data_IF_723114559379
#
_entry.id   IF_723114559379
#
_cell.length_a   1.000
_cell.length_b   1.000
_cell.length_c   1.000
_cell.angle_alpha   90.00
_cell.angle_beta   90.00
_cell.angle_gamma   90.00
#
_symmetry.space_group_name_H-M   'P 1'
#
loop_
_entity.id
_entity.type
_entity.pdbx_description
1 polymer ?
#
# COMPACT_ATOMS: atom_id res chain seq x y z
N UNK A 1 -21.61 33.04 20.54
CA UNK A 1 -21.08 31.64 20.38
C UNK A 1 -20.86 31.32 19.30
N UNK A 2 -19.32 31.45 19.36
CA UNK A 2 -18.45 31.40 17.94
C UNK A 2 -17.88 29.49 18.76
N UNK A 3 -18.75 28.72 18.62
CA UNK A 3 -18.09 27.29 18.49
C UNK A 3 -16.68 27.18 17.64
N UNK A 4 -15.64 26.86 18.59
CA UNK A 4 -14.19 26.35 17.76
C UNK A 4 -14.81 24.78 17.62
N UNK A 5 -15.10 24.78 16.23
CA UNK A 5 -14.81 23.67 15.23
C UNK A 5 -13.07 23.04 15.18
N UNK A 6 -12.35 22.58 15.62
CA UNK A 6 -11.31 21.97 15.58
C UNK A 6 -11.51 21.29 14.33
N UNK A 7 -11.36 21.39 13.07
CA UNK A 7 -11.02 20.84 11.78
C UNK A 7 -10.16 19.52 11.86
N UNK A 8 -11.05 18.25 12.20
CA UNK A 8 -9.87 17.26 12.17
C UNK A 8 -9.60 17.09 10.61
N UNK A 9 -8.29 17.43 10.37
CA UNK A 9 -8.10 17.34 8.64
C UNK A 9 -8.30 15.59 9.42
N UNK A 10 -9.03 15.20 8.14
CA UNK A 10 -9.08 13.62 8.13
C UNK A 10 -7.37 13.08 7.39
N UNK A 11 -7.37 11.88 7.55
CA UNK A 11 -6.31 11.44 7.24
C UNK A 11 -6.94 11.24 5.52
N UNK A 12 -6.03 11.49 4.38
CA UNK A 12 -6.36 11.17 2.98
C UNK A 12 -6.60 9.43 2.95
N UNK A 13 -6.87 9.03 2.03
CA UNK A 13 -7.15 7.67 1.62
C UNK A 13 -6.28 7.27 0.10
N UNK A 14 -5.94 6.38 0.01
CA UNK A 14 -5.22 5.94 -1.33
C UNK A 14 -6.65 5.87 -2.47
N UNK A 15 -6.50 5.97 -3.42
CA UNK A 15 -7.60 5.85 -4.73
C UNK A 15 -7.14 5.32 -5.67
N UNK A 16 -7.62 4.26 -6.35
CA UNK A 16 -7.51 3.36 -6.97
C UNK A 16 -7.51 4.20 -8.78
N UNK A 17 -6.46 4.11 -9.55
CA UNK A 17 -6.48 4.79 -10.63
C UNK A 17 -5.92 4.03 -11.67
N UNK A 18 -6.74 3.73 -13.27
CA UNK A 18 -6.94 3.00 -14.26
C UNK A 18 -6.73 3.44 -15.10
N UNK A 19 -5.49 4.38 -16.10
CA UNK A 19 -5.60 5.25 -16.91
C UNK A 19 -6.49 4.44 -18.56
N UNK A 20 -5.68 3.11 -18.30
CA UNK A 20 -6.03 2.03 -19.80
C UNK A 20 -7.71 1.87 -19.91
N UNK A 21 -8.33 1.74 -18.75
CA UNK A 21 -9.91 1.72 -18.63
C UNK A 21 -10.22 2.55 -18.00
N UNK A 22 -9.71 4.31 -18.36
CA UNK A 22 -10.46 5.34 -17.59
C UNK A 22 -11.30 5.47 -16.34
N UNK A 23 -10.54 4.67 -15.64
CA UNK A 23 -11.43 4.09 -14.47
C UNK A 23 -10.56 5.12 -13.34
N UNK A 24 -11.55 5.66 -12.24
CA UNK A 24 -11.09 6.40 -10.82
C UNK A 24 -12.11 5.40 -10.03
N UNK A 25 -11.88 5.39 -8.67
CA UNK A 25 -11.93 4.80 -7.74
C UNK A 25 -12.47 3.21 -7.78
N UNK A 26 -12.59 2.57 -8.45
CA UNK A 26 -13.19 1.35 -8.76
C UNK A 26 -12.71 0.30 -8.69
N UNK A 27 -12.21 -0.11 -7.39
CA UNK A 27 -10.31 -1.18 -6.96
C UNK A 27 -11.96 -2.49 -7.45
N UNK A 28 -13.09 -2.88 -7.25
CA UNK A 28 -13.37 -4.13 -7.82
C UNK A 28 -13.37 -4.16 -9.35
N UNK A 29 -13.07 -3.08 -9.86
CA UNK A 29 -13.10 -3.65 -11.75
C UNK A 29 -12.86 -4.62 -12.03
N UNK A 30 -11.88 -5.15 -11.63
CA UNK A 30 -10.86 -6.76 -12.61
C UNK A 30 -11.73 -8.10 -11.69
N UNK A 31 -12.21 -7.72 -10.33
CA UNK A 31 -12.75 -8.88 -9.59
C UNK A 31 -14.24 -8.73 -10.74
N UNK A 32 -15.08 -7.82 -11.08
CA UNK A 32 -16.26 -7.96 -11.71
C UNK A 32 -16.38 -8.78 -13.31
N UNK A 33 -15.28 -8.74 -13.58
CA UNK A 33 -14.99 -9.59 -15.06
C UNK A 33 -14.37 -11.02 -14.49
N UNK A 34 -14.59 -11.31 -13.39
CA UNK A 34 -14.36 -12.89 -13.08
C UNK A 34 -13.07 -13.06 -13.12
N UNK A 35 -11.95 -12.07 -12.25
CA UNK A 35 -10.30 -12.61 -12.28
C UNK A 35 -10.62 -13.25 -10.39
N UNK A 36 -9.77 -14.04 -10.56
CA UNK A 36 -9.49 -14.31 -9.17
C UNK A 36 -8.39 -13.93 -8.58
N UNK A 37 -8.05 -12.87 -7.89
CA UNK A 37 -6.73 -12.42 -7.29
C UNK A 37 -6.53 -13.16 -6.56
N UNK A 38 -4.66 -13.61 -6.71
CA UNK A 38 -3.80 -13.84 -5.43
C UNK A 38 -3.33 -13.04 -5.07
N UNK A 39 -2.39 -12.59 -6.08
CA UNK A 39 -1.54 -11.34 -4.92
C UNK A 39 -1.59 -9.85 -5.87
N UNK A 40 -2.08 -8.69 -4.96
CA UNK A 40 -1.75 -7.07 -5.57
C UNK A 40 -1.16 -6.72 -4.65
N UNK A 41 0.35 -5.98 -4.64
CA UNK A 41 1.23 -5.48 -4.27
C UNK A 41 1.67 -4.40 -4.66
N UNK A 42 0.88 -3.36 -3.74
CA UNK A 42 1.44 -1.97 -3.82
C UNK A 42 2.84 -1.69 -3.64
N UNK A 43 3.67 -0.36 -4.40
CA UNK A 43 4.78 -0.06 -3.98
C UNK A 43 4.96 1.33 -4.12
N UNK A 44 5.39 2.11 -2.92
CA UNK A 44 5.33 3.48 -2.63
C UNK A 44 6.45 3.78 -2.77
N UNK A 45 6.79 4.85 -3.18
CA UNK A 45 7.89 5.93 -3.31
C UNK A 45 8.34 6.35 -1.67
N UNK A 46 9.73 5.62 -0.94
CA UNK A 46 10.27 5.53 0.11
C UNK A 46 10.50 6.95 0.29
N UNK A 47 10.69 7.95 -0.59
CA UNK A 47 11.39 9.21 -0.41
C UNK A 47 10.13 9.97 0.18
N UNK A 48 9.26 10.20 -0.55
CA UNK A 48 7.93 10.31 0.19
C UNK A 48 7.95 10.10 1.21
N UNK A 49 7.99 8.69 1.54
CA UNK A 49 7.92 8.41 2.86
C UNK A 49 8.46 9.25 4.09
N UNK A 50 10.33 9.44 3.52
CA UNK A 50 11.02 10.12 4.46
C UNK A 50 10.64 11.54 4.38
N UNK A 51 10.06 12.24 3.65
CA UNK A 51 9.91 13.58 3.52
C UNK A 51 9.09 13.93 4.85
N UNK A 52 8.11 12.97 4.95
CA UNK A 52 7.13 12.59 6.28
C UNK A 52 7.19 12.30 7.46
N UNK A 53 8.50 12.60 7.79
CA UNK A 53 9.03 12.46 9.33
C UNK A 53 9.79 13.15 9.50
N UNK A 54 9.50 14.67 9.14
CA UNK A 54 10.33 15.71 9.75
C UNK A 54 8.96 15.89 10.72
N UNK A 55 7.84 15.96 10.99
CA UNK A 55 6.97 16.17 12.08
C UNK A 55 6.73 15.21 12.84
N UNK A 56 7.73 14.06 13.34
CA UNK A 56 7.25 12.69 14.39
C UNK A 56 6.39 12.11 14.27
N UNK A 57 5.59 12.64 13.53
CA UNK A 57 4.43 11.59 13.48
C UNK A 57 4.81 10.28 12.78
N UNK A 58 4.79 9.12 13.23
CA UNK A 58 4.85 7.88 12.69
C UNK A 58 4.50 7.68 11.75
N UNK A 59 4.65 7.85 10.14
CA UNK A 59 4.14 7.78 9.43
C UNK A 59 4.19 6.26 8.98
N UNK A 60 4.13 5.15 9.60
CA UNK A 60 4.11 3.48 9.34
C UNK A 60 3.14 3.31 8.12
N UNK A 61 3.78 4.06 6.99
CA UNK A 61 3.37 3.48 5.70
C UNK A 61 4.16 2.85 5.24
N UNK A 62 3.96 1.28 4.69
CA UNK A 62 5.67 0.55 4.64
C UNK A 62 5.79 0.83 3.22
N UNK A 63 6.61 0.49 3.00
CA UNK A 63 7.42 0.94 1.49
C UNK A 63 6.52 -0.30 0.09
N UNK A 64 5.91 -1.47 0.66
CA UNK A 64 5.35 -2.34 0.27
C UNK A 64 3.73 -2.87 0.85
N UNK A 65 2.90 -2.59 0.50
CA UNK A 65 1.58 -3.45 1.02
C UNK A 65 0.86 -4.50 0.18
N UNK A 66 0.34 -5.55 0.72
CA UNK A 66 -0.63 -6.31 0.31
C UNK A 66 -1.87 -5.92 0.60
N UNK A 67 -2.62 -5.04 -1.58
CA UNK A 67 -3.65 -4.37 -1.34
C UNK A 67 -4.98 -5.22 -1.65
N UNK A 68 -4.41 -7.14 -1.51
CA UNK A 68 -5.35 -7.91 -2.56
C UNK A 68 -6.24 -7.39 -2.41
N UNK A 69 -6.99 -7.87 -0.63
CA UNK A 69 -8.04 -7.29 -0.14
C UNK A 69 -9.19 -5.90 -0.80
N UNK A 70 -8.34 -5.11 -0.93
CA UNK A 70 -9.18 -3.70 -1.73
C UNK A 70 -9.79 -4.29 -2.71
N UNK A 71 -9.77 -5.20 -3.33
CA UNK A 71 -9.84 -5.23 -5.11
C UNK A 71 -10.20 -6.74 -5.04
N UNK A 72 -10.86 -6.93 -4.14
CA UNK A 72 -11.74 -8.18 -3.89
C UNK A 72 -12.91 -8.43 -3.40
N UNK A 73 -14.08 -9.11 -3.59
CA UNK A 73 -15.36 -9.24 -2.73
C UNK A 73 -14.85 -10.51 -2.17
N UNK A 74 -13.96 -10.71 -2.50
CA UNK A 74 -13.51 -12.23 -1.81
C UNK A 74 -13.02 -12.40 -0.05
N UNK A 75 -13.57 -12.78 0.97
CA UNK A 75 -13.19 -12.88 1.83
C UNK A 75 -11.55 -13.39 2.01
N UNK A 76 -10.73 -13.02 3.09
CA UNK A 76 -9.36 -13.58 3.76
C UNK A 76 -9.09 -14.90 3.51
N UNK A 77 -10.58 -15.82 3.64
CA UNK A 77 -10.18 -17.15 3.93
C UNK A 77 -9.62 -17.88 2.31
N UNK A 78 -10.82 -17.26 1.72
CA UNK A 78 -11.14 -17.80 -0.31
C UNK A 78 -9.16 -17.25 -0.80
N UNK A 79 -8.55 -15.78 -0.29
CA UNK A 79 -7.72 -15.48 -1.03
C UNK A 79 -6.25 -16.53 -0.40
N UNK A 80 -6.48 -16.57 0.91
CA UNK A 80 -5.10 -17.50 1.54
C UNK A 80 -5.81 -19.25 0.83
N UNK A 81 -6.59 -19.39 0.74
CA UNK A 81 -6.96 -21.00 0.17
C UNK A 81 -6.10 -20.88 -1.18
N UNK A 82 -6.76 -19.85 -2.10
CA UNK A 82 -6.04 -19.29 -3.34
C UNK A 82 -4.75 -19.18 -3.45
N UNK A 83 -4.16 -18.72 -2.90
CA UNK A 83 -2.64 -18.42 -2.44
C UNK A 83 -1.56 -19.82 -2.35
N UNK A 84 -2.58 -21.03 -1.25
CA UNK A 84 -1.83 -22.00 -0.83
C UNK A 84 -0.89 -21.66 0.43
N UNK A 85 -0.63 -20.65 0.63
CA UNK A 85 0.20 -20.14 1.86
C UNK A 85 -0.58 -19.36 3.03
N UNK A 86 -0.01 -19.39 4.04
CA UNK A 86 -0.61 -18.43 5.47
C UNK A 86 -0.44 -16.74 4.92
N UNK A 87 -1.33 -16.32 5.61
CA UNK A 87 -1.32 -14.73 5.79
C UNK A 87 -0.14 -14.13 6.65
N UNK A 88 0.03 -15.09 7.28
CA UNK A 88 1.37 -14.82 7.93
C UNK A 88 2.90 -14.70 7.35
N UNK A 89 2.81 -15.75 6.24
CA UNK A 89 3.84 -16.05 5.48
C UNK A 89 4.19 -14.71 4.41
N UNK A 90 2.72 -14.08 4.33
CA UNK A 90 2.69 -13.58 2.89
C UNK A 90 3.35 -11.96 3.67
N UNK A 91 2.35 -11.81 4.98
CA UNK A 91 3.35 -10.44 5.58
C UNK A 91 4.82 -10.61 6.16
N UNK A 92 5.01 -11.48 6.76
CA UNK A 92 6.03 -11.66 6.50
C UNK A 92 7.31 -11.53 5.47
N UNK A 93 7.03 -11.95 4.34
CA UNK A 93 7.72 -11.25 2.90
C UNK A 93 7.68 -10.08 2.74
N UNK A 94 6.17 -9.41 2.72
CA UNK A 94 6.16 -7.90 2.95
C UNK A 94 6.87 -7.50 3.48
N UNK A 95 7.40 -7.37 4.61
CA UNK A 95 7.81 -7.22 5.51
C UNK A 95 9.63 -6.84 5.22
N UNK A 96 9.80 -8.18 4.65
CA UNK A 96 10.99 -8.59 4.40
C UNK A 96 11.82 -7.25 3.62
N UNK A 97 10.89 -7.51 2.17
CA UNK A 97 11.37 -6.82 0.97
C UNK A 97 10.96 -5.65 1.51
N UNK A 98 10.29 -4.98 1.90
CA UNK A 98 10.11 -3.79 2.35
C UNK A 98 11.29 -3.16 3.15
N UNK A 99 12.16 -4.01 4.09
CA UNK A 99 13.16 -3.57 4.92
C UNK A 99 14.39 -3.35 3.58
N UNK A 100 14.34 -4.68 2.74
CA UNK A 100 15.52 -4.76 1.70
C UNK A 100 15.70 -3.57 1.15
N UNK A 101 14.30 -2.80 0.57
CA UNK A 101 14.05 -2.21 -0.56
C UNK A 101 14.72 -0.83 0.44
N UNK A 102 14.43 -0.35 1.54
CA UNK A 102 14.87 1.07 2.18
C UNK A 102 16.19 0.59 2.29
N UNK A 103 16.63 -0.27 2.87
CA UNK A 103 17.96 -0.59 2.67
C UNK A 103 19.11 -0.06 1.52
N UNK A 104 18.17 -0.63 0.31
CA UNK A 104 18.71 -0.62 -0.82
C UNK A 104 18.69 0.55 -1.96
N UNK A 105 18.21 1.15 -1.36
CA UNK A 105 17.73 3.07 -1.74
C UNK A 105 18.57 4.26 -1.22
N UNK A 106 18.65 3.94 0.43
CA UNK A 106 19.60 4.34 1.17
C UNK A 106 20.98 4.19 0.27
N UNK A 107 21.61 3.02 -0.24
CA UNK A 107 22.86 2.27 -1.03
C UNK A 107 23.39 3.72 -2.47
N UNK A 108 22.02 3.57 -2.70
CA UNK A 108 21.78 4.74 -4.17
C UNK A 108 22.12 5.46 -4.06
N UNK A 109 21.00 6.00 -3.15
CA UNK A 109 21.41 7.24 -2.33
C UNK A 109 22.64 8.25 -2.33
N UNK A 110 23.49 7.04 -1.78
CA UNK A 110 25.12 7.29 -0.68
C UNK A 110 25.65 7.27 -2.01
N UNK A 111 25.43 6.46 -3.10
CA UNK A 111 26.50 6.54 -4.23
C UNK A 111 26.43 7.81 -5.18
N UNK A 112 24.99 8.25 -5.46
CA UNK A 112 24.57 9.55 -6.20
C UNK A 112 25.21 10.78 -5.33
N UNK A 113 25.62 11.02 -4.32
CA UNK A 113 26.43 12.03 -3.64
C UNK A 113 28.07 11.79 -3.78
N UNK A 114 28.58 10.69 -3.91
CA UNK A 114 30.09 10.79 -4.16
C UNK A 114 30.57 11.07 -5.69
#
# INVERSE_FOLDING_TARGET
SKSDATEEIGIGRWVHLDPCEAAVDNPLLYSSWGKNQTYLMAFYDPYAMMASTSDGKDSSIQPVEDVTLRYTNDGIDVVTERRGIPEQSVAEAVKEVSCKMVSKLKDVVAVTKS
#
